data_IF_003663865967
#
_entry.id   IF_003663865967
#
_cell.length_a   1.000
_cell.length_b   1.000
_cell.length_c   1.000
_cell.angle_alpha   90.00
_cell.angle_beta   90.00
_cell.angle_gamma   90.00
#
_symmetry.space_group_name_H-M   'P 1'
#
loop_
_entity.id
_entity.type
_entity.pdbx_description
1 polymer ?
#
# COMPACT_ATOMS: atom_id res chain seq x y z
N UNK A 1 -19.63 12.20 34.39
CA UNK A 1 -19.71 10.81 34.86
C UNK A 1 -19.13 10.33 33.78
N UNK A 2 -18.41 9.25 33.94
CA UNK A 2 -18.02 7.84 33.11
C UNK A 2 -18.97 6.55 33.70
N UNK A 3 -19.69 5.47 32.41
CA UNK A 3 -20.21 4.96 32.67
C UNK A 3 -19.45 3.40 32.39
N UNK A 4 -19.58 2.81 33.33
CA UNK A 4 -19.11 0.99 33.15
C UNK A 4 -19.85 0.56 32.01
N UNK A 5 -19.23 -0.23 31.23
CA UNK A 5 -20.01 -0.92 29.71
C UNK A 5 -19.61 -1.98 29.46
N UNK A 6 -20.71 -3.14 29.27
CA UNK A 6 -20.18 -4.65 28.80
C UNK A 6 -20.08 -4.38 27.41
N UNK A 7 -19.57 -4.50 26.21
CA UNK A 7 -19.52 -4.53 24.85
C UNK A 7 -21.31 -5.59 24.91
N UNK A 8 -21.17 -6.49 25.18
CA UNK A 8 -22.64 -7.16 24.68
C UNK A 8 -24.00 -6.75 25.42
N UNK A 9 -23.94 -5.25 26.17
CA UNK A 9 -25.04 -4.85 27.06
C UNK A 9 -25.40 -3.31 26.10
N UNK A 10 -24.16 -2.62 25.38
CA UNK A 10 -24.63 -1.63 24.47
C UNK A 10 -24.71 -1.94 23.06
N UNK A 11 -24.39 -3.58 22.76
CA UNK A 11 -24.35 -4.13 21.20
C UNK A 11 -25.08 -5.48 20.99
N UNK A 12 -25.38 -5.44 19.52
CA UNK A 12 -26.11 -6.73 19.31
C UNK A 12 -24.63 -7.45 18.53
N UNK A 13 -24.10 -8.63 18.82
CA UNK A 13 -23.16 -9.29 18.23
C UNK A 13 -23.38 -10.36 17.00
N UNK A 14 -23.15 -10.59 16.05
CA UNK A 14 -23.19 -11.19 15.06
C UNK A 14 -25.04 -11.58 14.81
N UNK A 15 -25.73 -10.68 14.87
CA UNK A 15 -27.02 -10.02 14.30
C UNK A 15 -27.85 -10.63 13.34
N UNK A 16 -26.74 -10.46 12.46
CA UNK A 16 -27.45 -10.68 11.46
C UNK A 16 -26.87 -11.31 10.16
N UNK A 17 -27.42 -12.28 9.03
CA UNK A 17 -26.92 -13.40 8.74
C UNK A 17 -27.23 -13.91 7.32
N UNK A 18 -27.02 -13.81 6.20
CA UNK A 18 -27.65 -14.00 4.96
C UNK A 18 -28.37 -15.25 4.84
N UNK A 19 -29.63 -15.38 4.24
CA UNK A 19 -30.68 -16.51 4.39
C UNK A 19 -31.18 -16.39 2.90
N UNK A 20 -31.98 -17.84 2.54
CA UNK A 20 -32.80 -18.34 1.38
C UNK A 20 -33.89 -17.02 1.26
N UNK A 21 -33.99 -16.22 1.92
CA UNK A 21 -35.21 -14.89 1.85
C UNK A 21 -34.40 -14.00 1.53
N UNK A 22 -33.11 -13.55 1.54
CA UNK A 22 -32.69 -12.69 0.76
C UNK A 22 -31.75 -12.05 -0.65
N UNK A 23 -33.13 -11.68 -1.44
CA UNK A 23 -33.04 -12.08 -2.74
C UNK A 23 -32.00 -11.54 -3.74
N UNK A 24 -30.71 -11.55 -3.60
CA UNK A 24 -29.45 -11.06 -3.83
C UNK A 24 -29.27 -11.75 -5.48
N UNK A 25 -29.19 -11.33 -6.34
CA UNK A 25 -28.23 -11.60 -7.25
C UNK A 25 -26.53 -11.95 -7.52
N UNK A 26 -26.35 -10.85 -6.58
CA UNK A 26 -25.07 -10.31 -6.82
C UNK A 26 -24.55 -10.35 -5.17
N UNK A 27 -23.51 -10.69 -4.33
CA UNK A 27 -23.20 -9.96 -3.30
C UNK A 27 -21.94 -9.44 -3.78
N UNK A 28 -21.34 -8.26 -2.97
CA UNK A 28 -19.70 -7.65 -2.35
C UNK A 28 -19.26 -8.48 -1.26
N UNK A 29 -18.72 -9.24 -1.50
CA UNK A 29 -17.77 -10.31 -0.71
C UNK A 29 -16.60 -9.77 0.44
N UNK A 30 -16.45 -9.46 1.65
CA UNK A 30 -15.06 -9.18 2.06
C UNK A 30 -14.64 -10.53 3.17
N UNK A 31 -13.16 -10.47 2.86
CA UNK A 31 -12.85 -11.53 3.40
C UNK A 31 -12.07 -11.44 4.67
N UNK A 32 -11.31 -12.19 5.46
CA UNK A 32 -10.58 -11.27 6.87
C UNK A 32 -9.26 -10.42 6.09
N UNK A 33 -8.47 -11.48 5.21
CA UNK A 33 -6.98 -11.13 4.77
C UNK A 33 -7.75 -9.47 4.35
N UNK A 34 -8.68 -9.21 2.99
CA UNK A 34 -9.03 -7.98 2.65
C UNK A 34 -8.86 -6.61 3.36
N UNK A 35 -9.04 -6.88 4.49
CA UNK A 35 -9.17 -5.32 5.66
C UNK A 35 -7.87 -5.62 6.38
N UNK A 36 -7.64 -4.46 7.09
CA UNK A 36 -6.30 -4.08 7.60
C UNK A 36 -6.77 -2.08 7.94
N UNK A 37 -6.35 -2.20 9.70
CA UNK A 37 -6.73 -1.23 9.96
C UNK A 37 -7.55 0.08 9.54
N UNK A 38 -8.76 -0.63 9.61
CA UNK A 38 -9.84 -0.17 8.23
C UNK A 38 -10.15 0.37 7.20
N UNK A 39 -8.71 -0.37 6.16
CA UNK A 39 -8.39 -0.11 5.36
C UNK A 39 -8.79 -1.42 4.12
N UNK A 40 -9.72 -1.37 3.45
CA UNK A 40 -10.14 -2.22 2.75
C UNK A 40 -9.19 -2.36 1.25
N UNK A 41 -8.92 -3.63 1.30
CA UNK A 41 -7.49 -4.10 0.20
C UNK A 41 -7.91 -4.41 -1.57
N UNK A 42 -9.00 -5.47 -1.10
CA UNK A 42 -10.00 -5.65 -2.22
C UNK A 42 -11.72 -6.57 -1.71
N UNK A 43 -12.32 -6.40 -2.48
CA UNK A 43 -13.63 -6.79 -2.26
C UNK A 43 -13.83 -8.30 -3.72
N UNK A 44 -14.53 -9.01 -3.19
CA UNK A 44 -14.88 -9.66 -4.43
C UNK A 44 -16.53 -9.82 -5.20
N UNK A 45 -16.83 -9.87 -6.16
CA UNK A 45 -18.19 -9.24 -6.29
C UNK A 45 -18.93 -10.46 -6.82
N UNK A 46 -19.62 -11.03 -6.39
CA UNK A 46 -20.09 -12.35 -6.62
C UNK A 46 -21.59 -12.82 -7.14
N UNK A 47 -21.72 -13.52 -8.27
CA UNK A 47 -23.21 -13.66 -8.55
C UNK A 47 -23.72 -15.32 -7.95
N UNK A 48 -24.48 -15.57 -7.66
CA UNK A 48 -25.06 -16.27 -6.84
C UNK A 48 -25.82 -17.82 -8.33
N UNK A 49 -26.02 -16.93 -9.41
CA UNK A 49 -25.93 -18.33 -10.45
C UNK A 49 -24.83 -18.89 -11.14
N UNK A 50 -23.45 -18.05 -10.86
CA UNK A 50 -22.19 -18.28 -12.19
C UNK A 50 -21.05 -18.55 -11.66
N UNK A 51 -21.28 -18.20 -10.09
CA UNK A 51 -19.84 -17.97 -9.03
C UNK A 51 -20.16 -19.02 -7.86
N UNK A 52 -18.93 -19.61 -7.55
CA UNK A 52 -19.16 -20.08 -5.80
C UNK A 52 -18.66 -19.50 -5.42
N UNK A 53 -19.84 -19.30 -4.09
CA UNK A 53 -20.08 -18.42 -3.09
C UNK A 53 -18.98 -19.26 -1.94
N UNK A 54 -18.04 -18.53 -1.36
CA UNK A 54 -17.56 -19.14 -0.21
C UNK A 54 -18.65 -19.05 0.94
N UNK A 55 -18.22 -20.42 1.67
CA UNK A 55 -19.08 -21.36 2.74
C UNK A 55 -18.79 -19.93 4.03
N UNK A 56 -17.94 -19.11 3.73
CA UNK A 56 -17.61 -18.13 5.06
C UNK A 56 -18.78 -16.57 4.29
N UNK A 57 -19.12 -16.42 3.32
CA UNK A 57 -19.50 -15.45 3.11
C UNK A 57 -20.98 -15.34 3.15
N UNK A 58 -21.36 -15.29 5.16
CA UNK A 58 -22.76 -15.39 5.71
C UNK A 58 -23.20 -13.68 6.80
N UNK A 59 -22.21 -12.87 7.01
CA UNK A 59 -22.58 -12.29 8.12
C UNK A 59 -23.04 -10.87 7.18
N UNK A 60 -24.49 -10.29 7.30
CA UNK A 60 -24.71 -9.36 6.40
C UNK A 60 -24.44 -8.03 7.70
N UNK A 61 -24.08 -7.06 7.13
CA UNK A 61 -23.43 -5.65 7.50
C UNK A 61 -24.44 -4.46 7.49
N UNK A 62 -24.50 -3.37 8.12
CA UNK A 62 -25.11 -2.04 8.43
C UNK A 62 -24.40 -1.04 8.38
N UNK A 63 -25.21 0.42 7.73
CA UNK A 63 -24.11 1.37 8.54
C UNK A 63 -23.98 1.31 9.95
N UNK A 64 -22.70 1.84 9.99
CA UNK A 64 -21.99 1.95 11.38
C UNK A 64 -21.82 0.56 11.79
N UNK A 65 -21.69 -0.76 11.20
CA UNK A 65 -21.26 -1.74 11.66
C UNK A 65 -19.54 -2.23 11.53
N UNK A 66 -19.11 -2.00 13.33
CA UNK A 66 -17.75 -2.60 13.22
C UNK A 66 -17.55 -4.05 12.82
N UNK A 67 -16.32 -4.47 12.68
CA UNK A 67 -15.91 -5.99 12.07
C UNK A 67 -14.48 -6.23 13.22
N UNK A 68 -14.60 -6.50 13.41
CA UNK A 68 -13.30 -7.49 14.22
C UNK A 68 -12.83 -9.17 13.33
N UNK A 69 -11.92 -9.12 12.97
CA UNK A 69 -11.45 -10.37 12.69
C UNK A 69 -11.09 -11.56 14.26
N UNK A 70 -11.55 -12.54 14.05
CA UNK A 70 -11.69 -13.10 15.11
C UNK A 70 -10.08 -14.22 14.89
N UNK A 71 -9.53 -14.16 13.85
CA UNK A 71 -8.80 -14.72 13.49
C UNK A 71 -7.33 -14.25 13.43
N UNK A 72 -6.21 -14.14 14.33
CA UNK A 72 -4.95 -13.50 14.23
C UNK A 72 -5.37 -12.38 14.73
N UNK A 73 -5.76 -11.56 16.12
CA UNK A 73 -6.39 -10.61 16.45
C UNK A 73 -4.98 -9.50 15.88
N UNK A 74 -3.64 -9.96 15.95
CA UNK A 74 -2.14 -8.97 15.84
C UNK A 74 -2.27 -8.78 14.31
N UNK A 75 -3.01 -9.03 13.28
CA UNK A 75 -2.84 -9.20 12.04
C UNK A 75 -3.72 -7.57 11.77
N UNK A 76 -4.61 -7.10 12.89
CA UNK A 76 -5.48 -5.61 13.27
C UNK A 76 -6.59 -5.55 11.90
N UNK A 77 -7.03 -6.93 11.42
CA UNK A 77 -7.84 -7.06 10.44
C UNK A 77 -9.26 -6.93 10.87
N UNK A 78 -9.74 -5.51 10.79
CA UNK A 78 -10.74 -4.67 11.78
C UNK A 78 -11.57 -3.82 10.86
N UNK A 79 -12.58 -3.06 10.55
CA UNK A 79 -13.24 -2.03 10.16
C UNK A 79 -14.52 -1.53 10.80
N UNK A 80 -14.93 0.00 10.92
CA UNK A 80 -15.83 0.69 10.49
C UNK A 80 -16.53 0.76 9.46
N UNK A 81 -17.85 -0.13 9.18
CA UNK A 81 -18.02 0.17 8.11
C UNK A 81 -19.58 1.02 7.54
N UNK A 82 -19.16 2.70 7.03
CA UNK A 82 -20.29 3.52 6.76
C UNK A 82 -20.78 3.20 5.36
N UNK A 83 -22.30 3.42 5.25
CA UNK A 83 -22.95 3.39 3.94
C UNK A 83 -22.68 2.13 3.40
N UNK A 84 -22.31 0.68 3.86
CA UNK A 84 -22.58 0.06 3.04
C UNK A 84 -23.50 -0.50 2.17
N UNK A 85 -23.25 -1.39 0.82
CA UNK A 85 -24.61 -1.62 0.06
C UNK A 85 -25.13 -2.91 0.45
N UNK A 86 -26.84 -3.00 0.54
CA UNK A 86 -27.45 -3.90 1.20
C UNK A 86 -27.02 -5.00 0.85
N UNK A 87 -26.62 -5.61 -0.10
CA UNK A 87 -25.70 -6.76 -0.68
C UNK A 87 -23.88 -7.14 -0.25
N UNK A 88 -23.68 -6.47 0.79
CA UNK A 88 -22.70 -6.22 1.31
C UNK A 88 -22.44 -6.86 2.18
N UNK A 89 -21.56 -8.31 1.88
CA UNK A 89 -21.42 -9.54 3.09
C UNK A 89 -19.94 -9.45 3.10
N UNK A 90 -19.99 -9.99 5.01
CA UNK A 90 -18.20 -10.62 5.36
C UNK A 90 -18.28 -11.34 5.81
N UNK A 91 -17.24 -12.22 5.96
CA UNK A 91 -16.82 -13.31 6.30
C UNK A 91 -17.06 -13.50 7.68
N UNK A 92 -17.33 -14.91 7.97
CA UNK A 92 -17.80 -15.61 9.41
C UNK A 92 -16.89 -15.07 10.17
N UNK A 93 -15.15 -15.44 9.46
CA UNK A 93 -13.85 -14.90 10.29
C UNK A 93 -14.14 -13.62 11.25
N UNK A 94 -15.15 -12.88 10.56
CA UNK A 94 -15.74 -11.49 11.59
C UNK A 94 -16.40 -11.80 12.89
N UNK A 95 -16.32 -10.89 13.57
CA UNK A 95 -17.39 -10.57 14.30
C UNK A 95 -17.97 -9.20 13.67
N UNK A 96 -19.46 -9.41 14.06
CA UNK A 96 -20.04 -8.04 13.55
C UNK A 96 -20.24 -7.60 14.83
N UNK A 97 -20.69 -6.02 15.26
CA UNK A 97 -21.04 -5.44 16.30
C UNK A 97 -21.78 -4.38 15.79
N UNK A 98 -23.10 -4.47 16.23
CA UNK A 98 -24.09 -3.78 15.69
C UNK A 98 -24.52 -2.41 17.28
N UNK A 99 -23.81 -1.40 17.33
CA UNK A 99 -24.10 -0.75 18.49
C UNK A 99 -25.79 -0.24 18.51
N UNK A 100 -26.06 -0.73 19.53
CA UNK A 100 -28.08 -0.33 20.02
C UNK A 100 -28.03 0.55 20.83
N UNK A 101 -27.32 0.36 22.22
CA UNK A 101 -27.23 1.35 23.12
C UNK A 101 -27.51 2.96 22.88
N UNK A 102 -28.42 4.15 22.86
CA UNK A 102 -28.53 5.17 22.67
C UNK A 102 -27.62 6.01 23.19
N UNK A 103 -26.83 5.69 24.37
CA UNK A 103 -25.62 6.47 25.04
C UNK A 103 -24.45 6.35 24.54
N UNK A 104 -24.45 5.31 23.47
CA UNK A 104 -23.07 4.69 23.08
C UNK A 104 -22.67 5.32 21.56
N UNK A 105 -21.70 6.02 21.72
CA UNK A 105 -21.60 6.18 19.93
C UNK A 105 -20.68 5.02 18.83
N UNK A 106 -20.97 4.52 18.00
CA UNK A 106 -20.04 3.09 17.25
C UNK A 106 -18.89 3.55 16.79
N UNK A 107 -18.37 5.16 16.56
CA UNK A 107 -17.31 5.05 16.00
C UNK A 107 -15.91 5.44 17.18
N UNK A 108 -16.64 5.98 18.41
CA UNK A 108 -16.00 5.72 19.65
C UNK A 108 -15.29 4.40 20.21
N UNK A 109 -16.78 3.48 19.89
CA UNK A 109 -16.60 2.37 20.46
C UNK A 109 -15.50 1.34 19.63
N UNK A 110 -15.72 1.99 18.12
CA UNK A 110 -14.74 1.54 16.97
C UNK A 110 -13.39 2.09 17.71
N UNK A 111 -12.79 3.18 17.66
CA UNK A 111 -11.39 3.36 17.87
C UNK A 111 -11.39 3.05 19.53
N UNK A 112 -12.10 2.61 20.59
CA UNK A 112 -11.69 1.82 21.77
C UNK A 112 -11.38 0.26 21.33
N UNK A 113 -11.82 -0.47 20.82
CA UNK A 113 -11.61 -1.55 20.17
C UNK A 113 -10.46 -1.55 19.57
N UNK A 114 -10.16 -1.08 18.67
CA UNK A 114 -8.93 -0.94 17.85
C UNK A 114 -7.32 -0.11 18.47
N UNK A 115 -7.39 -0.03 19.91
CA UNK A 115 -5.94 0.26 20.89
C UNK A 115 -5.45 -0.90 20.95
N UNK A 116 -4.08 -0.92 20.87
CA UNK A 116 -2.82 -1.67 20.49
C UNK A 116 -3.37 -2.71 22.27
N UNK A 117 -3.87 -1.71 23.02
CA UNK A 117 -3.35 -3.22 24.35
C UNK A 117 -4.60 -4.01 24.36
N UNK A 118 -5.38 -3.60 23.51
CA UNK A 118 -6.80 -4.42 23.32
C UNK A 118 -6.69 -5.78 22.27
N UNK A 119 -5.86 -5.00 21.26
CA UNK A 119 -5.45 -6.19 20.28
C UNK A 119 -4.58 -7.18 21.03
N UNK A 120 -3.16 -6.37 21.63
CA UNK A 120 -2.79 -7.48 22.03
C UNK A 120 -3.20 -8.50 23.43
N UNK A 121 -4.11 -7.92 24.02
CA UNK A 121 -4.85 -8.98 24.91
C UNK A 121 -5.55 -9.87 24.32
N UNK A 122 -6.25 -9.48 23.34
CA UNK A 122 -6.75 -10.35 22.42
C UNK A 122 -6.08 -11.10 21.65
N UNK A 123 -5.06 -10.86 21.32
CA UNK A 123 -4.07 -11.60 20.55
C UNK A 123 -3.33 -12.90 21.54
N UNK A 124 -2.96 -12.38 23.10
CA UNK A 124 -2.67 -13.46 24.03
C UNK A 124 -3.95 -14.34 24.39
N UNK A 125 -5.09 -14.00 24.25
CA UNK A 125 -6.13 -14.81 24.54
C UNK A 125 -6.34 -16.03 23.28
N UNK A 126 -6.38 -15.39 21.89
CA UNK A 126 -6.02 -16.25 20.71
C UNK A 126 -4.87 -17.43 20.76
N UNK A 127 -3.36 -16.86 21.19
CA UNK A 127 -2.72 -17.98 21.56
C UNK A 127 -2.82 -18.86 22.39
N UNK A 128 -3.84 -19.08 23.35
CA UNK A 128 -4.44 -19.90 24.39
C UNK A 128 -5.30 -20.63 23.98
N UNK A 129 -5.74 -20.29 22.57
CA UNK A 129 -6.81 -21.46 22.32
C UNK A 129 -6.57 -22.72 21.60
N UNK A 130 -7.18 -23.56 21.53
CA UNK A 130 -6.57 -25.19 21.06
C UNK A 130 -6.44 -25.26 19.36
N UNK A 131 -6.95 -23.77 18.87
CA UNK A 131 -7.15 -23.85 17.53
C UNK A 131 -5.61 -23.76 16.61
N UNK A 132 -5.03 -24.52 15.47
CA UNK A 132 -3.88 -24.47 14.92
C UNK A 132 -3.35 -23.09 14.43
N UNK A 133 -3.87 -21.89 14.99
CA UNK A 133 -3.43 -20.58 14.96
C UNK A 133 -3.86 -19.77 15.99
N UNK A 134 -3.53 -18.65 16.44
CA UNK A 134 -4.42 -17.95 17.56
C UNK A 134 -5.97 -17.36 16.36
N UNK A 135 -6.79 -17.73 17.90
CA UNK A 135 -8.17 -17.36 17.49
C UNK A 135 -9.10 -17.18 18.79
N UNK A 136 -9.80 -16.02 18.77
CA UNK A 136 -10.43 -15.96 19.68
C UNK A 136 -11.94 -16.02 19.29
N UNK A 137 -12.94 -15.99 20.25
CA UNK A 137 -14.34 -16.43 20.03
C UNK A 137 -14.80 -14.79 20.04
N UNK A 138 -16.52 -14.63 19.73
CA UNK A 138 -17.09 -13.56 19.46
C UNK A 138 -17.72 -13.04 21.05
N UNK A 139 -17.25 -13.97 21.68
CA UNK A 139 -17.84 -13.96 23.16
C UNK A 139 -16.57 -12.89 23.81
N UNK A 140 -15.22 -13.12 23.44
CA UNK A 140 -14.05 -12.59 24.16
C UNK A 140 -14.52 -11.01 23.94
N UNK A 141 -14.78 -10.92 22.77
CA UNK A 141 -14.92 -9.25 22.37
C UNK A 141 -16.42 -8.82 23.06
N UNK A 142 -16.97 -9.75 23.12
CA UNK A 142 -18.82 -9.45 23.61
C UNK A 142 -18.77 -8.97 25.15
N UNK A 143 -17.41 -9.30 26.02
CA UNK A 143 -17.19 -9.47 27.76
C UNK A 143 -16.03 -8.36 27.73
N UNK A 144 -15.97 -8.07 27.06
CA UNK A 144 -14.58 -6.79 27.22
C UNK A 144 -15.52 -5.79 28.29
N UNK A 145 -14.80 -4.98 28.93
CA UNK A 145 -15.85 -4.10 29.34
C UNK A 145 -14.85 -2.62 29.70
N UNK A 146 -15.37 -1.33 29.69
CA UNK A 146 -14.98 -0.12 29.68
C UNK A 146 -15.62 0.95 30.31
N UNK A 147 -14.90 1.83 31.08
CA UNK A 147 -15.30 3.20 31.42
C UNK A 147 -15.62 3.79 30.17
N UNK A 148 -16.66 4.27 29.91
CA UNK A 148 -16.88 5.37 28.84
C UNK A 148 -17.25 6.41 29.32
N UNK A 149 -17.21 7.93 28.70
CA UNK A 149 -17.37 9.08 28.66
C UNK A 149 -19.19 9.44 28.40
N UNK A 150 -19.50 10.18 28.76
CA UNK A 150 -21.10 10.81 28.41
C UNK A 150 -21.11 10.78 26.90
N UNK A 151 -22.18 10.65 26.11
CA UNK A 151 -21.82 10.61 24.85
C UNK A 151 -21.87 11.45 24.01
N UNK A 152 -21.69 13.18 24.36
CA UNK A 152 -20.92 14.47 24.01
C UNK A 152 -19.97 14.23 23.84
N UNK A 153 -19.32 13.73 25.30
CA UNK A 153 -17.54 13.21 24.70
C UNK A 153 -17.09 12.39 23.91
N UNK A 154 -17.53 11.09 23.61
CA UNK A 154 -17.82 10.41 22.89
C UNK A 154 -17.74 10.83 21.67
N UNK A 155 -18.65 11.41 21.31
CA UNK A 155 -18.82 11.66 19.72
C UNK A 155 -17.47 13.17 19.37
N UNK A 156 -17.27 13.73 20.30
CA UNK A 156 -15.99 14.88 19.89
C UNK A 156 -14.87 14.14 20.04
N UNK A 157 -15.10 13.11 20.53
CA UNK A 157 -13.65 11.85 20.37
C UNK A 157 -13.35 11.52 19.29
N UNK A 158 -14.40 10.83 18.72
CA UNK A 158 -14.82 10.01 17.42
C UNK A 158 -14.48 10.98 16.22
N UNK A 159 -15.27 12.25 16.34
CA UNK A 159 -14.68 13.37 15.52
C UNK A 159 -13.27 13.84 15.20
N UNK A 160 -12.81 14.29 16.02
CA UNK A 160 -11.73 14.77 16.10
C UNK A 160 -10.34 13.26 15.41
N UNK A 161 -10.54 11.89 15.82
CA UNK A 161 -10.05 10.78 15.24
C UNK A 161 -10.17 10.36 14.06
N UNK A 162 -11.47 10.70 13.55
CA UNK A 162 -12.11 10.50 12.38
C UNK A 162 -12.00 11.89 11.38
N UNK A 163 -11.76 12.55 11.82
CA UNK A 163 -11.12 13.73 11.14
C UNK A 163 -9.50 13.47 10.49
N UNK A 164 -8.82 12.60 11.23
CA UNK A 164 -7.44 12.18 10.69
C UNK A 164 -7.89 11.33 9.89
N UNK A 165 -8.46 10.30 10.46
CA UNK A 165 -8.58 9.09 9.05
C UNK A 165 -9.11 9.98 7.95
N UNK A 166 -10.15 10.51 7.70
CA UNK A 166 -10.82 11.17 6.64
C UNK A 166 -9.70 12.08 5.94
N UNK A 167 -9.03 12.60 6.57
CA UNK A 167 -7.89 13.19 5.31
C UNK A 167 -6.92 12.95 5.04
N UNK A 168 -6.59 11.51 5.91
CA UNK A 168 -5.42 10.36 5.33
C UNK A 168 -6.39 9.90 4.08
N UNK A 169 -7.20 9.34 4.33
CA UNK A 169 -8.36 8.48 2.96
C UNK A 169 -8.10 9.31 1.72
N UNK A 170 -8.84 11.15 2.17
CA UNK A 170 -8.90 11.93 0.92
C UNK A 170 -7.32 11.94 0.47
N UNK A 171 -6.34 12.12 0.92
CA UNK A 171 -4.84 12.44 0.15
C UNK A 171 -4.49 11.00 -0.58
N UNK A 172 -5.28 9.94 0.01
CA UNK A 172 -4.79 8.52 -0.79
C UNK A 172 -5.55 8.60 -2.60
N UNK A 173 -6.82 8.71 -1.95
CA UNK A 173 -7.43 9.07 -3.23
C UNK A 173 -6.83 10.17 -4.33
N UNK A 174 -5.99 11.00 -3.75
CA UNK A 174 -5.74 12.40 -4.71
C UNK A 174 -4.31 11.80 -5.43
N UNK A 175 -3.92 10.75 -4.61
CA UNK A 175 -2.80 10.17 -4.76
C UNK A 175 -2.37 8.84 -5.82
N UNK A 176 -3.71 8.27 -6.06
CA UNK A 176 -4.29 7.24 -6.90
C UNK A 176 -4.56 7.87 -8.14
N UNK A 177 -5.62 9.16 -8.23
CA UNK A 177 -5.22 10.07 -9.15
C UNK A 177 -4.56 10.81 -9.79
N UNK A 178 -3.53 11.13 -8.80
CA UNK A 178 -1.97 11.61 -9.93
C UNK A 178 -0.83 10.53 -10.45
N UNK A 179 -1.30 9.14 -9.59
CA UNK A 179 -0.34 8.04 -10.39
C UNK A 179 -1.23 7.69 -12.09
N UNK A 180 -2.66 7.49 -11.52
CA UNK A 180 -3.13 7.41 -12.94
C UNK A 180 -3.33 8.57 -14.23
N UNK A 181 -3.18 9.50 -13.36
CA UNK A 181 -2.57 10.87 -14.50
C UNK A 181 -1.27 10.75 -15.05
N UNK A 182 -0.45 10.24 -14.37
CA UNK A 182 0.84 10.21 -14.91
C UNK A 182 1.07 8.96 -15.62
N UNK A 183 0.27 8.06 -15.75
CA UNK A 183 0.68 6.99 -16.36
C UNK A 183 -0.52 6.99 -17.56
N UNK A 184 -1.47 7.46 -17.53
CA UNK A 184 -2.32 8.07 -18.89
C UNK A 184 -1.66 8.58 -19.84
N UNK A 185 -0.60 9.88 -19.51
CA UNK A 185 0.31 10.99 -20.16
C UNK A 185 1.16 10.20 -20.64
N UNK A 186 1.99 8.99 -19.73
CA UNK A 186 3.35 8.01 -20.20
C UNK A 186 2.10 6.83 -21.59
N UNK A 187 1.62 6.69 -21.43
CA UNK A 187 0.31 5.57 -22.26
C UNK A 187 0.10 6.26 -23.30
N UNK A 188 -0.12 7.55 -23.41
CA UNK A 188 -0.52 8.32 -24.55
C UNK A 188 0.97 9.09 -25.67
N UNK A 189 1.79 9.46 -24.42
CA UNK A 189 3.28 9.57 -25.15
C UNK A 189 3.69 8.72 -26.09
N UNK A 190 4.05 7.02 -24.91
CA UNK A 190 4.90 6.54 -25.46
C UNK A 190 4.68 5.03 -25.66
N UNK A 191 3.04 5.05 -25.75
CA UNK A 191 3.00 3.62 -25.75
C UNK A 191 2.09 3.60 -27.43
N UNK A 192 1.19 4.82 -26.91
CA UNK A 192 0.58 5.03 -28.25
C UNK A 192 0.97 6.01 -29.39
N UNK A 193 2.06 6.87 -28.67
CA UNK A 193 2.84 7.81 -29.91
C UNK A 193 2.38 9.10 -30.17
N UNK A 194 1.21 9.25 -29.33
CA UNK A 194 0.33 10.73 -29.56
C UNK A 194 0.72 11.69 -28.42
N UNK A 195 2.35 11.68 -28.55
CA UNK A 195 2.84 12.94 -27.76
C UNK A 195 2.62 14.23 -28.66
N UNK A 196 2.96 15.42 -28.08
CA UNK A 196 2.52 16.61 -28.61
C UNK A 196 3.98 16.51 -29.47
N UNK A 197 3.00 17.17 -31.07
CA UNK A 197 4.34 17.38 -32.62
C UNK A 197 4.54 19.10 -32.12
N UNK A 198 5.50 19.64 -32.79
CA UNK A 198 5.70 20.97 -33.06
C UNK A 198 4.09 21.69 -33.13
N UNK A 199 2.88 21.41 -33.31
CA UNK A 199 2.08 22.56 -33.35
C UNK A 199 1.32 21.76 -32.12
N UNK A 200 1.79 21.11 -31.35
CA UNK A 200 1.25 20.72 -30.28
C UNK A 200 -0.19 19.34 -30.34
N UNK A 201 -0.35 18.98 -31.36
CA UNK A 201 -1.17 17.63 -31.71
C UNK A 201 -0.36 17.06 -31.15
N UNK A 202 -1.32 15.59 -31.37
CA UNK A 202 -1.03 14.35 -31.22
C UNK A 202 -0.09 13.85 -32.69
N UNK A 203 0.74 13.24 -32.23
CA UNK A 203 1.68 12.74 -33.21
C UNK A 203 0.83 11.90 -33.92
N UNK A 204 0.60 10.69 -33.78
CA UNK A 204 0.69 9.42 -34.56
C UNK A 204 -0.98 9.70 -35.01
N UNK A 205 -1.65 10.13 -34.50
CA UNK A 205 -3.45 10.62 -34.50
C UNK A 205 -3.79 11.64 -35.57
N UNK A 206 -2.46 12.76 -35.96
CA UNK A 206 -2.84 13.24 -36.55
C UNK A 206 -1.80 13.56 -37.78
N UNK A 207 -1.34 12.29 -38.23
CA UNK A 207 -0.52 11.98 -39.26
C UNK A 207 0.89 12.12 -39.17
N UNK A 208 1.38 11.60 -37.83
CA UNK A 208 3.31 11.51 -37.79
C UNK A 208 3.79 10.57 -38.35
N UNK A 209 4.70 11.06 -38.62
CA UNK A 209 5.13 9.39 -39.62
C UNK A 209 6.04 8.12 -38.73
N UNK A 210 5.11 7.13 -39.43
CA UNK A 210 5.75 5.81 -38.55
C UNK A 210 6.64 5.15 -39.31
N UNK A 211 7.58 4.41 -38.81
CA UNK A 211 8.48 3.60 -39.41
C UNK A 211 8.67 2.39 -38.29
N UNK A 212 8.34 1.24 -39.41
CA UNK A 212 8.75 -0.55 -38.93
C UNK A 212 9.88 -0.80 -38.00
N UNK A 213 10.40 -0.96 -36.89
CA UNK A 213 11.45 -1.18 -36.74
C UNK A 213 11.53 -3.07 -36.70
N UNK A 214 12.18 -3.38 -37.12
CA UNK A 214 12.90 -4.53 -36.99
C UNK A 214 13.20 -5.80 -35.69
N UNK A 215 13.74 -5.14 -35.03
CA UNK A 215 14.11 -5.57 -33.71
C UNK A 215 12.61 -5.51 -32.76
N UNK A 216 12.22 -4.40 -32.81
CA UNK A 216 10.76 -4.32 -31.46
C UNK A 216 9.57 -5.01 -32.50
N UNK A 217 10.01 -5.26 -33.86
CA UNK A 217 8.49 -5.93 -34.39
C UNK A 217 6.87 -5.44 -34.77
N UNK A 218 7.68 -3.84 -34.31
CA UNK A 218 6.56 -2.85 -34.62
C UNK A 218 6.69 -1.20 -35.15
N UNK A 219 5.86 -0.90 -35.49
CA UNK A 219 5.60 0.72 -36.25
C UNK A 219 6.21 1.65 -34.91
N UNK A 220 7.01 2.54 -34.57
CA UNK A 220 8.02 3.27 -34.29
C UNK A 220 7.56 4.64 -34.99
N UNK A 221 8.17 6.06 -34.22
CA UNK A 221 7.91 7.12 -34.80
C UNK A 221 9.40 7.29 -35.36
N UNK A 222 9.12 8.16 -36.44
CA UNK A 222 10.33 8.13 -37.12
C UNK A 222 11.24 8.55 -36.23
N UNK A 223 12.24 8.50 -36.32
CA UNK A 223 13.44 9.23 -35.38
C UNK A 223 13.83 8.69 -33.90
N UNK A 224 12.84 7.94 -33.18
CA UNK A 224 13.01 6.77 -32.62
C UNK A 224 13.59 5.50 -32.63
N UNK A 225 14.61 4.84 -31.92
CA UNK A 225 15.19 3.98 -31.95
C UNK A 225 14.70 2.72 -30.87
N UNK A 226 15.07 1.55 -31.41
CA UNK A 226 15.26 -0.01 -30.26
C UNK A 226 16.99 0.48 -29.93
N UNK A 227 16.32 0.08 -28.24
CA UNK A 227 17.40 0.01 -27.26
C UNK A 227 17.55 -0.72 -26.51
N UNK A 228 19.10 -1.71 -26.24
CA UNK A 228 18.77 -2.16 -25.26
C UNK A 228 18.68 -1.54 -23.61
N UNK A 229 18.07 -2.17 -22.35
CA UNK A 229 17.66 -1.63 -21.35
C UNK A 229 19.09 -1.16 -20.60
N UNK A 230 20.17 -1.73 -20.73
CA UNK A 230 21.49 -1.22 -20.47
C UNK A 230 22.06 0.28 -21.21
N UNK A 231 21.32 0.65 -22.33
CA UNK A 231 21.71 1.49 -23.01
C UNK A 231 21.08 2.92 -21.83
N UNK A 232 20.50 3.03 -21.28
CA UNK A 232 20.00 3.75 -19.97
C UNK A 232 20.71 3.57 -18.72
N UNK A 233 21.56 2.79 -18.34
CA UNK A 233 21.92 2.43 -17.12
C UNK A 233 23.43 3.12 -17.18
N UNK A 234 23.96 3.77 -16.15
CA UNK A 234 25.07 4.49 -15.83
C UNK A 234 25.95 3.33 -15.19
N UNK A 235 25.39 3.14 -13.96
CA UNK A 235 25.83 2.10 -12.99
C UNK A 235 25.17 1.43 -12.08
N UNK A 236 25.44 0.21 -11.83
CA UNK A 236 24.43 -0.45 -10.19
C UNK A 236 25.35 -0.72 -9.02
N UNK A 237 25.10 -0.37 -8.05
CA UNK A 237 25.49 -0.94 -6.68
C UNK A 237 24.36 -1.64 -5.87
N UNK A 238 25.42 -3.02 -5.69
CA UNK A 238 24.77 -3.71 -4.60
C UNK A 238 24.00 -3.16 -3.16
N UNK A 239 23.31 -3.91 -2.84
CA UNK A 239 22.94 -3.45 -1.70
C UNK A 239 24.03 -4.06 -0.05
N UNK A 240 23.44 -3.75 0.93
CA UNK A 240 23.60 -4.26 2.16
C UNK A 240 22.47 -4.20 3.18
N UNK A 241 22.94 -5.06 3.91
CA UNK A 241 22.08 -5.84 5.39
C UNK A 241 22.37 -5.57 6.45
N UNK A 242 23.90 -5.04 6.08
CA UNK A 242 24.31 -4.72 7.78
C UNK A 242 23.94 -5.85 8.93
N UNK A 243 23.92 -5.05 9.92
CA UNK A 243 23.31 -5.85 11.48
C UNK A 243 22.64 -4.98 11.84
N UNK A 244 21.84 -5.62 13.11
CA UNK A 244 20.49 -4.83 13.67
C UNK A 244 20.87 -4.28 14.71
N UNK A 245 22.28 -4.09 15.15
CA UNK A 245 22.09 -3.74 16.50
C UNK A 245 24.13 -2.94 16.17
N UNK A 246 24.03 -1.91 16.65
CA UNK A 246 25.44 -1.18 16.62
C UNK A 246 26.48 -2.10 17.40
N UNK A 247 27.61 -3.12 16.19
CA UNK A 247 28.59 -4.26 16.49
C UNK A 247 30.12 -3.72 16.17
N UNK A 248 30.91 -3.74 16.91
CA UNK A 248 32.00 -4.00 16.32
C UNK A 248 31.90 -2.62 15.60
N UNK A 249 32.20 -2.44 14.10
CA UNK A 249 32.59 -1.25 12.90
C UNK A 249 31.59 -1.25 12.53
N UNK A 250 30.22 -1.70 12.56
CA UNK A 250 29.72 -1.47 12.13
C UNK A 250 28.94 -0.06 12.63
N UNK A 251 28.76 1.00 12.34
CA UNK A 251 28.67 2.09 12.91
C UNK A 251 27.60 3.23 12.43
N UNK A 252 27.99 3.40 11.02
CA UNK A 252 26.56 3.99 10.51
C UNK A 252 25.28 3.53 10.72
N UNK A 253 24.48 4.41 11.16
CA UNK A 253 23.14 3.80 11.15
C UNK A 253 22.54 4.35 9.93
N UNK A 254 21.45 3.27 9.47
CA UNK A 254 20.47 3.78 8.47
C UNK A 254 19.37 2.47 7.93
N UNK A 255 18.68 3.32 7.63
CA UNK A 255 17.36 2.54 7.13
C UNK A 255 17.20 1.56 5.61
N UNK A 256 16.87 0.68 5.69
CA UNK A 256 16.86 -0.25 4.31
C UNK A 256 16.07 -0.99 3.63
N UNK A 257 16.01 -0.54 2.72
CA UNK A 257 14.80 -0.87 1.61
C UNK A 257 15.04 -2.14 1.25
N UNK A 258 13.93 -3.01 1.89
CA UNK A 258 13.83 -4.61 1.11
C UNK A 258 12.63 -4.39 0.16
N UNK A 259 12.49 -5.90 -0.90
CA UNK A 259 11.82 -5.97 -1.63
C UNK A 259 10.43 -5.75 -1.39
N UNK A 260 9.83 -5.88 0.28
CA UNK A 260 8.85 -6.21 0.56
C UNK A 260 8.20 -4.20 0.73
N UNK A 261 9.76 -3.26 1.08
CA UNK A 261 9.33 -2.39 1.44
C UNK A 261 9.26 -1.49 -0.37
N UNK A 262 9.60 -1.98 -1.30
CA UNK A 262 9.17 -1.10 -2.53
C UNK A 262 7.71 -0.44 -2.36
N UNK A 263 6.54 -1.21 -2.10
CA UNK A 263 5.72 -0.76 -2.86
C UNK A 263 5.24 0.54 -1.69
N UNK A 264 5.62 0.39 -0.56
CA UNK A 264 5.33 1.20 0.78
C UNK A 264 5.91 2.43 0.57
N UNK A 265 7.17 2.26 0.16
CA UNK A 265 8.22 3.46 -0.48
C UNK A 265 7.35 3.86 -1.77
N UNK A 266 6.71 3.94 -2.45
CA UNK A 266 6.12 4.48 -3.95
C UNK A 266 4.90 4.92 -3.75
N UNK A 267 4.05 4.13 -2.33
CA UNK A 267 2.57 4.76 -2.69
C UNK A 267 1.87 4.53 -1.24
N UNK A 268 2.64 4.53 -0.10
CA UNK A 268 2.35 4.11 1.35
C UNK A 268 2.35 5.31 2.24
N UNK A 269 2.13 5.94 2.99
CA UNK A 269 2.58 7.11 4.33
C UNK A 269 3.31 6.38 4.89
N UNK A 270 3.42 4.73 5.66
CA UNK A 270 4.27 4.45 6.63
C UNK A 270 5.04 3.70 5.49
N UNK A 271 6.24 3.49 5.89
CA UNK A 271 7.39 2.82 5.35
C UNK A 271 7.86 2.02 6.77
N UNK A 272 7.72 0.79 6.63
CA UNK A 272 8.83 -0.16 7.55
C UNK A 272 9.87 -0.84 7.02
N UNK A 273 10.77 -0.07 6.64
CA UNK A 273 12.15 -0.55 6.26
C UNK A 273 12.81 -0.04 7.50
N UNK A 274 13.88 -1.79 8.16
CA UNK A 274 14.52 -1.58 9.23
C UNK A 274 15.66 -0.82 9.41
N UNK A 275 15.80 -0.03 10.54
CA UNK A 275 17.00 0.58 11.05
C UNK A 275 18.21 -0.52 11.27
N UNK A 276 19.07 -0.18 10.49
CA UNK A 276 20.15 -1.38 10.07
C UNK A 276 21.47 -0.59 10.32
N UNK A 277 22.84 -1.22 10.82
CA UNK A 277 24.30 -0.41 10.99
C UNK A 277 25.28 -1.49 10.20
N UNK A 278 25.90 -0.56 9.00
CA UNK A 278 26.39 -1.03 7.95
C UNK A 278 28.18 -0.70 8.19
N UNK A 279 28.95 -1.26 7.46
CA UNK A 279 30.26 0.01 7.79
C UNK A 279 30.48 1.01 7.24
N UNK A 280 30.94 1.79 7.58
CA UNK A 280 31.85 3.03 7.16
C UNK A 280 31.64 3.28 5.97
N UNK A 281 32.85 2.20 5.97
CA UNK A 281 33.47 2.08 4.23
C UNK A 281 32.35 1.29 2.86
N UNK A 282 31.43 0.94 3.64
CA UNK A 282 29.92 1.25 2.26
C UNK A 282 28.82 2.08 2.44
N UNK A 283 29.67 3.70 2.64
CA UNK A 283 28.92 4.74 2.50
C UNK A 283 28.50 5.28 0.62
N UNK A 284 29.71 4.31 0.05
CA UNK A 284 29.43 4.71 -1.13
C UNK A 284 28.04 3.61 -1.85
N UNK A 285 27.34 2.62 -1.20
CA UNK A 285 26.13 2.52 -1.37
C UNK A 285 24.63 3.28 -1.07
N UNK A 286 25.27 4.46 -0.10
CA UNK A 286 24.12 4.53 0.07
C UNK A 286 23.12 5.15 -1.31
N UNK A 287 21.76 5.35 -0.79
CA UNK A 287 21.00 5.78 -2.08
C UNK A 287 20.91 7.83 -2.14
N UNK A 288 21.07 7.89 -3.24
CA UNK A 288 20.93 9.34 -3.40
C UNK A 288 19.92 9.64 -4.56
N UNK A 289 19.64 10.89 -4.57
CA UNK A 289 18.07 11.43 -5.69
C UNK A 289 18.30 10.79 -7.10
N UNK A 290 16.93 10.47 -7.84
CA UNK A 290 17.49 9.64 -9.28
C UNK A 290 18.41 8.05 -9.36
N UNK A 291 18.36 7.43 -7.92
CA UNK A 291 18.55 6.03 -8.21
C UNK A 291 17.21 5.42 -8.01
N UNK A 292 17.10 4.23 -8.96
CA UNK A 292 16.19 3.66 -8.50
C UNK A 292 16.45 2.03 -7.83
N UNK A 293 15.71 1.65 -7.10
CA UNK A 293 16.02 0.58 -6.20
C UNK A 293 14.90 -0.58 -7.35
N UNK A 294 15.90 -1.67 -7.69
CA UNK A 294 15.05 -3.10 -8.31
C UNK A 294 15.67 -4.02 -6.96
N UNK A 295 14.08 -4.87 -7.35
CA UNK A 295 14.02 -6.28 -6.82
C UNK A 295 14.86 -6.65 -7.56
N UNK A 296 16.19 -7.41 -6.97
CA UNK A 296 16.79 -8.67 -7.78
C UNK A 296 16.52 -9.93 -7.39
N UNK A 297 16.33 -10.05 -5.67
CA UNK A 297 15.76 -11.70 -5.30
C UNK A 297 14.71 -11.66 -4.82
N UNK A 298 13.43 -12.83 -4.61
CA UNK A 298 12.58 -12.82 -3.86
C UNK A 298 11.08 -13.59 -4.37
N UNK A 299 10.32 -12.95 -4.66
CA UNK A 299 8.92 -13.00 -5.20
C UNK A 299 8.49 -14.25 -4.36
N UNK A 300 7.00 -14.43 -5.01
CA UNK A 300 6.14 -16.00 -5.05
C UNK A 300 5.93 -16.35 -6.27
N UNK A 301 5.36 -17.74 -6.35
CA UNK A 301 5.17 -18.58 -7.36
C UNK A 301 4.10 -17.71 -8.17
N UNK A 302 3.12 -16.93 -8.03
CA UNK A 302 2.22 -16.13 -8.85
C UNK A 302 2.80 -14.16 -8.90
N UNK A 303 4.07 -14.29 -8.47
CA UNK A 303 4.77 -13.03 -8.73
C UNK A 303 6.06 -13.01 -8.92
N UNK A 304 6.69 -12.16 -10.07
CA UNK A 304 7.97 -11.87 -10.26
C UNK A 304 8.89 -11.03 -9.66
N UNK A 305 10.14 -11.35 -9.53
CA UNK A 305 10.81 -10.39 -9.02
C UNK A 305 10.94 -9.03 -9.99
N UNK A 306 11.81 -8.27 -9.66
CA UNK A 306 12.13 -6.77 -10.46
C UNK A 306 10.84 -6.00 -9.95
N UNK A 307 10.20 -6.02 -9.28
CA UNK A 307 9.78 -4.78 -8.27
C UNK A 307 10.89 -3.52 -8.14
N UNK A 308 10.74 -1.91 -8.67
CA UNK A 308 10.70 -1.10 -8.78
C UNK A 308 10.54 0.08 -7.86
N UNK A 309 11.20 0.84 -7.03
CA UNK A 309 10.88 2.07 -5.83
C UNK A 309 12.29 2.73 -7.13
N UNK A 310 11.85 3.92 -7.03
CA UNK A 310 12.07 5.08 -7.59
C UNK A 310 12.30 6.18 -5.93
N UNK A 311 13.78 6.60 -5.80
CA UNK A 311 14.18 7.46 -4.85
C UNK A 311 14.67 8.81 -5.51
N UNK A 312 13.97 9.68 -4.75
CA UNK A 312 14.27 11.21 -5.17
C UNK A 312 14.11 11.99 -3.82
N UNK A 313 14.54 13.07 -3.77
CA UNK A 313 14.38 13.73 -2.42
C UNK A 313 13.45 14.11 -1.33
N UNK A 314 12.10 13.80 -2.64
CA UNK A 314 11.15 13.73 -1.66
C UNK A 314 10.73 12.20 -0.90
N UNK A 315 11.19 11.38 -1.85
CA UNK A 315 11.42 9.93 -1.00
C UNK A 315 11.75 9.73 0.10
N UNK A 316 13.66 10.56 -0.24
CA UNK A 316 14.52 10.15 1.36
C UNK A 316 13.88 11.22 2.28
N UNK A 317 13.42 12.32 2.13
CA UNK A 317 12.94 13.36 3.51
C UNK A 317 11.89 12.70 4.32
N UNK A 318 11.48 11.52 3.72
CA UNK A 318 10.20 10.72 4.56
C UNK A 318 10.96 9.45 4.99
N UNK A 319 12.60 9.49 4.93
CA UNK A 319 12.94 8.56 6.60
C UNK A 319 14.23 9.54 7.39
N UNK A 320 14.41 8.87 8.21
CA UNK A 320 15.03 9.75 9.45
C UNK A 320 16.42 9.54 9.31
N UNK A 321 17.03 8.23 8.72
CA UNK A 321 18.42 8.00 8.60
C UNK A 321 18.46 7.73 7.07
N UNK A 322 19.65 7.59 6.68
CA UNK A 322 20.64 7.95 5.57
C UNK A 322 20.15 6.57 4.80
N UNK A 323 19.69 6.18 3.99
CA UNK A 323 18.76 5.25 3.02
C UNK A 323 19.88 4.01 2.21
N UNK A 324 19.77 2.90 2.49
CA UNK A 324 20.43 1.98 1.75
C UNK A 324 19.46 0.53 0.99
N UNK A 325 19.47 -0.08 0.03
CA UNK A 325 18.83 -1.10 -0.13
C UNK A 325 19.57 -2.47 0.45
N UNK A 326 18.54 -3.14 0.54
CA UNK A 326 18.80 -4.44 1.23
C UNK A 326 19.63 -5.78 -0.10
N UNK A 327 20.44 -6.59 -0.02
CA UNK A 327 21.24 -7.28 -0.54
C UNK A 327 20.63 -8.07 -1.51
N UNK A 328 19.03 -8.25 -1.30
CA UNK A 328 18.03 -9.01 -2.74
C UNK A 328 17.40 -7.83 -3.42
N UNK A 329 18.00 -6.30 -3.49
CA UNK A 329 17.71 -5.50 -4.04
C UNK A 329 18.83 -5.22 -4.74
N UNK A 330 19.28 -3.97 -6.06
CA UNK A 330 20.04 -3.53 -6.84
C UNK A 330 19.68 -1.90 -7.09
N UNK A 331 20.41 -0.98 -6.74
CA UNK A 331 20.56 0.83 -6.98
C UNK A 331 20.80 0.91 -8.31
N UNK A 332 20.30 1.25 -9.23
CA UNK A 332 20.60 1.65 -10.51
C UNK A 332 20.57 3.26 -10.89
N UNK A 333 21.48 3.55 -11.37
CA UNK A 333 21.39 4.90 -12.14
C UNK A 333 21.22 4.82 -13.65
N UNK A 334 20.66 6.24 -13.70
CA UNK A 334 20.96 6.76 -15.13
C UNK A 334 21.93 7.25 -16.41
N UNK A 335 22.52 7.21 -16.78
CA UNK A 335 23.04 8.09 -17.95
C UNK A 335 22.70 9.42 -18.04
N UNK A 336 21.38 9.60 -18.14
CA UNK A 336 20.65 11.18 -18.12
C UNK A 336 19.68 10.98 -17.32
N UNK A 337 19.22 11.78 -16.68
CA UNK A 337 18.61 12.00 -15.68
C UNK A 337 16.53 12.52 -15.89
N UNK A 338 16.86 12.70 -16.93
CA UNK A 338 15.47 13.28 -17.99
C UNK A 338 14.78 12.09 -18.70
N UNK A 339 15.55 10.65 -18.61
CA UNK A 339 14.44 9.68 -18.98
C UNK A 339 14.32 9.23 -17.39
N UNK A 340 14.35 9.61 -16.08
CA UNK A 340 14.11 8.86 -15.20
C UNK A 340 12.33 8.50 -15.29
N UNK A 341 11.77 9.98 -15.06
CA UNK A 341 10.54 9.05 -14.88
C UNK A 341 9.45 7.77 -16.55
N UNK A 342 9.85 8.53 -17.46
CA UNK A 342 9.62 7.48 -18.35
C UNK A 342 10.96 6.29 -18.43
N UNK A 343 11.52 6.12 -17.43
CA UNK A 343 12.17 4.61 -17.61
C UNK A 343 11.47 3.91 -16.37
N UNK A 344 11.30 4.74 -15.23
CA UNK A 344 10.23 4.35 -14.27
C UNK A 344 8.88 3.97 -14.71
N UNK A 345 7.56 4.57 -15.62
CA UNK A 345 7.42 4.05 -16.20
C UNK A 345 6.85 2.84 -17.47
N UNK A 346 8.19 3.04 -17.96
CA UNK A 346 8.83 1.88 -19.43
C UNK A 346 9.00 0.52 -18.01
N UNK A 347 9.90 0.31 -17.38
CA UNK A 347 9.95 -1.01 -16.47
C UNK A 347 8.64 -1.14 -15.77
N UNK A 348 8.09 -0.32 -14.84
CA UNK A 348 6.81 -0.62 -14.36
C UNK A 348 5.40 -1.29 -15.28
N UNK A 349 5.68 -0.99 -16.58
CA UNK A 349 5.10 -1.42 -17.99
C UNK A 349 5.43 -2.92 -18.11
N UNK A 350 6.62 -2.88 -18.47
CA UNK A 350 7.54 -4.64 -18.41
C UNK A 350 7.04 -5.10 -17.19
N UNK A 351 7.30 -5.21 -15.91
CA UNK A 351 6.95 -5.46 -15.14
C UNK A 351 5.35 -6.19 -14.74
N UNK A 352 4.40 -5.55 -15.18
CA UNK A 352 2.83 -5.66 -15.17
C UNK A 352 2.82 -6.49 -16.51
N UNK A 353 3.67 -6.47 -17.16
CA UNK A 353 2.88 -7.35 -18.77
C UNK A 353 3.71 -8.95 -17.84
N UNK A 354 4.47 -8.86 -16.69
CA UNK A 354 4.59 -10.22 -16.78
C UNK A 354 6.12 -10.80 -16.99
N UNK A 355 6.12 -9.84 -18.10
CA UNK A 355 7.78 -10.02 -19.33
C UNK A 355 9.14 -10.54 -18.31
N UNK A 356 9.18 -9.83 -16.98
CA UNK A 356 10.24 -10.39 -15.89
C UNK A 356 10.54 -11.86 -15.53
N UNK A 357 8.77 -12.61 -15.67
CA UNK A 357 9.05 -13.82 -15.63
C UNK A 357 9.94 -14.85 -16.57
N UNK A 358 10.21 -14.42 -17.30
CA UNK A 358 11.18 -15.28 -18.29
C UNK A 358 12.80 -14.99 -18.29
N UNK A 359 12.85 -13.74 -17.53
CA UNK A 359 13.95 -13.61 -17.21
C UNK A 359 14.42 -13.86 -15.83
N UNK A 360 13.75 -14.94 -15.17
CA UNK A 360 13.72 -15.45 -13.83
C UNK A 360 14.95 -16.79 -13.92
N UNK A 361 16.22 -16.35 -12.94
CA UNK A 361 16.91 -17.90 -12.75
C UNK A 361 16.36 -18.49 -11.04
N UNK A 362 16.13 -20.13 -11.12
CA UNK A 362 15.23 -20.33 -10.17
C UNK A 362 16.91 -20.96 -9.70
N UNK A 363 17.24 -20.86 -8.38
CA UNK A 363 18.40 -21.35 -7.30
C UNK A 363 17.65 -21.47 -5.72
N UNK A 364 17.42 -22.79 -5.86
CA UNK A 364 17.63 -23.70 -4.48
C UNK A 364 16.17 -22.70 -3.51
N UNK A 365 15.18 -22.51 -4.81
CA UNK A 365 13.27 -22.22 -3.73
C UNK A 365 13.64 -20.46 -4.10
N UNK A 366 14.62 -19.59 -4.28
CA UNK A 366 14.23 -18.07 -3.99
C UNK A 366 14.36 -17.76 -5.85
N UNK A 367 13.67 -17.26 -6.43
CA UNK A 367 13.65 -16.60 -7.35
C UNK A 367 15.23 -15.48 -7.85
N UNK A 368 15.41 -15.21 -8.46
CA UNK A 368 16.48 -14.27 -8.98
C UNK A 368 16.34 -13.88 -10.58
N UNK A 369 16.30 -12.04 -10.65
CA UNK A 369 16.12 -11.63 -11.90
C UNK A 369 17.57 -11.63 -12.18
N UNK A 370 17.92 -12.34 -13.37
CA UNK A 370 18.92 -12.19 -14.27
C UNK A 370 18.68 -10.66 -15.08
N UNK A 371 19.46 -9.98 -13.74
CA UNK A 371 19.58 -8.47 -14.32
C UNK A 371 20.15 -8.45 -15.46
N UNK A 372 21.59 -8.81 -15.32
CA UNK A 372 22.22 -8.53 -16.91
C UNK A 372 21.80 -8.62 -17.98
N UNK A 373 21.58 -10.29 -17.53
CA UNK A 373 21.03 -10.76 -18.98
C UNK A 373 19.34 -10.11 -19.84
N UNK A 374 18.93 -9.64 -18.66
CA UNK A 374 17.86 -8.98 -19.09
C UNK A 374 17.65 -7.23 -19.64
N UNK A 375 18.59 -6.80 -19.01
CA UNK A 375 19.20 -5.60 -19.60
C UNK A 375 19.81 -5.60 -20.85
N UNK A 376 20.89 -6.52 -21.20
CA UNK A 376 21.51 -6.69 -22.40
C UNK A 376 20.57 -7.48 -23.67
N UNK A 377 19.52 -8.31 -23.07
CA UNK A 377 18.83 -9.17 -23.78
C UNK A 377 17.51 -8.14 -24.47
N UNK A 378 17.35 -7.22 -23.61
CA UNK A 378 15.54 -6.87 -23.85
C UNK A 378 15.98 -5.42 -24.31
N UNK A 379 15.12 -5.36 -25.42
CA UNK A 379 14.78 -4.09 -26.24
C UNK A 379 13.66 -3.31 -25.65
N UNK A 380 13.49 -1.79 -25.79
CA UNK A 380 12.68 -0.64 -25.44
C UNK A 380 13.15 0.07 -26.52
N UNK A 381 11.77 0.98 -27.12
CA UNK A 381 11.80 2.31 -27.57
C UNK A 381 12.45 3.50 -26.74
N UNK A 382 13.15 3.90 -27.38
CA UNK A 382 14.07 4.99 -26.83
C UNK A 382 13.48 6.31 -27.45
N UNK A 383 12.90 7.16 -27.09
CA UNK A 383 12.35 8.63 -27.09
C UNK A 383 13.56 9.38 -27.54
N UNK A 384 13.47 10.75 -28.42
CA UNK A 384 14.11 11.77 -28.33
C UNK A 384 14.35 12.60 -26.86
N UNK A 385 15.34 12.76 -26.59
CA UNK A 385 15.46 13.45 -24.85
C UNK A 385 14.77 14.90 -25.12
N UNK A 386 14.09 15.62 -25.56
CA UNK A 386 13.54 16.49 -25.40
C UNK A 386 12.25 16.23 -25.22
N UNK A 387 11.69 15.12 -25.84
CA UNK A 387 10.40 14.56 -25.03
C UNK A 387 10.73 13.90 -24.06
N UNK A 388 11.54 13.66 -23.12
CA UNK A 388 11.63 12.36 -22.02
C UNK A 388 11.81 13.44 -21.04
N UNK A 389 12.51 14.96 -21.01
CA UNK A 389 12.87 16.06 -20.61
C UNK A 389 11.39 16.51 -20.48
N UNK A 390 10.54 16.95 -21.55
CA UNK A 390 9.29 17.17 -21.24
C UNK A 390 8.27 16.61 -20.32
N UNK A 391 8.28 15.50 -20.55
CA UNK A 391 7.79 14.23 -19.84
C UNK A 391 8.37 14.64 -18.26
N UNK A 392 9.36 14.67 -17.87
CA UNK A 392 9.93 14.69 -16.70
C UNK A 392 9.66 15.77 -16.12
N UNK A 393 9.46 17.46 -16.65
CA UNK A 393 9.00 18.37 -15.57
C UNK A 393 7.58 18.04 -15.83
N UNK A 394 6.46 17.15 -16.51
CA UNK A 394 5.43 17.01 -15.63
C UNK A 394 5.45 16.01 -14.74
N UNK A 395 5.69 14.46 -14.88
CA UNK A 395 5.81 13.49 -13.81
C UNK A 395 6.38 14.03 -12.55
N UNK A 396 7.75 14.95 -12.32
CA UNK A 396 8.22 15.69 -11.36
C UNK A 396 7.00 16.18 -10.69
N UNK A 397 6.05 16.81 -11.19
CA UNK A 397 5.33 18.17 -10.23
C UNK A 397 4.28 16.87 -9.94
N UNK A 398 3.75 16.15 -10.44
CA UNK A 398 2.90 14.65 -10.06
C UNK A 398 3.46 14.34 -8.90
N UNK A 399 4.90 13.07 -9.08
CA UNK A 399 5.22 12.74 -8.01
C UNK A 399 5.76 13.65 -6.68
N UNK A 400 6.37 14.85 -6.90
CA UNK A 400 6.39 15.87 -5.80
C UNK A 400 5.05 15.53 -4.83
N UNK A 401 4.30 16.13 -5.37
CA UNK A 401 2.63 15.99 -4.70
C UNK A 401 1.95 14.85 -4.06
N UNK A 402 2.74 13.68 -5.12
CA UNK A 402 2.03 11.80 -4.16
C UNK A 402 3.17 12.29 -3.22
N UNK A 403 4.41 12.61 -3.05
CA UNK A 403 5.33 11.84 -1.51
C UNK A 403 5.15 12.93 -0.47
N UNK A 404 4.36 14.20 -1.04
CA UNK A 404 4.07 15.07 0.04
C UNK A 404 2.66 15.09 0.42
N UNK A 405 1.74 14.15 0.11
CA UNK A 405 0.72 13.52 0.89
C UNK A 405 1.40 12.74 1.55
N UNK A 406 1.88 11.75 0.73
CA UNK A 406 2.15 10.34 1.71
C UNK A 406 3.30 10.86 3.11
N UNK A 407 3.98 11.78 2.80
CA UNK A 407 4.71 12.60 4.42
C UNK A 407 3.60 12.98 5.16
N UNK A 408 2.46 13.61 4.73
CA UNK A 408 1.67 14.11 5.54
C UNK A 408 0.81 12.74 6.45
N UNK A 409 0.62 11.74 5.53
CA UNK A 409 -0.11 10.77 5.99
C UNK A 409 0.57 10.18 7.08
N UNK A 410 1.98 9.89 7.21
CA UNK A 410 2.28 9.68 7.86
C UNK A 410 2.67 10.58 9.06
N UNK A 411 2.43 11.56 9.37
CA UNK A 411 2.45 12.56 10.22
C UNK A 411 0.88 12.69 10.88
N UNK A 412 0.17 12.27 9.98
CA UNK A 412 -1.38 12.55 10.31
C UNK A 412 -1.60 10.75 11.18
N UNK A 413 -1.17 9.83 10.91
CA UNK A 413 -1.64 8.08 11.51
C UNK A 413 -0.22 8.15 12.55
N UNK A 414 0.89 9.13 12.87
CA UNK A 414 1.32 9.38 13.96
C UNK A 414 0.79 10.21 15.18
N UNK A 415 0.47 11.24 14.62
CA UNK A 415 -0.65 12.22 15.59
C UNK A 415 -1.90 11.20 15.83
N UNK A 416 -2.43 10.34 14.98
CA UNK A 416 -3.55 9.63 15.23
C UNK A 416 -3.06 8.77 17.01
N UNK A 417 -2.29 7.82 16.53
CA UNK A 417 -2.15 6.70 16.86
C UNK A 417 -1.23 7.63 18.41
N UNK A 418 -0.62 8.86 18.56
CA UNK A 418 -0.24 9.58 19.66
C UNK A 418 -1.42 10.19 20.40
N UNK A 419 -2.70 10.82 20.03
CA UNK A 419 -4.00 11.21 20.50
C UNK A 419 -4.97 10.00 20.97
N UNK A 420 -4.67 9.07 20.79
CA UNK A 420 -5.58 7.86 20.42
C UNK A 420 -5.81 7.15 21.89
N UNK A 421 -5.03 6.87 22.57
CA UNK A 421 -4.52 6.48 24.23
C UNK A 421 -5.09 8.06 25.13
N UNK A 422 -4.48 9.12 24.44
CA UNK A 422 -4.91 10.00 25.54
C UNK A 422 -5.73 10.71 25.96
N UNK A 423 -6.46 10.37 23.85
CA UNK A 423 -8.30 10.77 24.56
C UNK A 423 -9.29 9.93 25.28
N UNK A 424 -8.88 8.50 24.77
CA UNK A 424 -9.46 7.48 25.37
C UNK A 424 -9.64 7.38 26.72
N UNK A 425 -8.34 7.84 27.36
CA UNK A 425 -7.85 7.28 28.90
C UNK A 425 -8.23 9.25 29.51
N UNK A 426 -9.00 9.57 28.81
CA UNK A 426 -9.14 11.35 29.39
C UNK A 426 -7.47 12.15 29.89
N UNK A 427 -6.62 11.69 29.46
CA UNK A 427 -5.28 12.68 29.57
C UNK A 427 -5.51 13.85 28.75
N UNK A 428 -6.47 13.89 28.18
CA UNK A 428 -6.84 15.03 26.86
C UNK A 428 -7.89 15.32 27.12
N UNK A 429 -8.20 16.65 27.37
CA UNK A 429 -9.73 16.90 27.22
C UNK A 429 -10.47 17.26 25.80
N UNK A 430 -11.49 17.08 25.58
CA UNK A 430 -12.31 18.02 24.35
C UNK A 430 -12.41 18.63 24.95
N UNK A 431 -12.66 20.30 24.52
CA UNK A 431 -13.06 21.23 24.96
C UNK A 431 -14.42 21.30 25.04
N UNK A 432 -15.35 21.51 25.44
CA UNK A 432 -16.72 22.04 25.87
C UNK A 432 -17.13 23.82 25.07
N UNK A 433 -16.67 23.33 23.38
CA UNK A 433 -17.07 24.36 23.00
C UNK A 433 -18.81 23.97 22.24
#
# INVERSE_FOLDING_TARGET
>A
MNRLVKISDIAKINANSLTQNDNFQEIIYLDTGSITKNIISNTQKLNFNTDKIPSRAKRKVRDRTIIYSTVRPNQEHYGFLENPADNFIVSTGFTTIDISDAESDAKYIFYLLTQKYITDYLHMIGENSVSSYPAINPNDLANLKFSIPNLKTQKSIAHILSALDQKIALNNQINAQLEQMAKTLYDYWFVQFDFPDENGKPYKSSGGEMVYNETLKREIPKGWEAQKISHWLQSDKSGDWGKEIQEGNYTLQVNCIRGADINAVNFQGNIEAPIRFILPKNKHKLLSPFNLVVEISGGSPTQSTGRLALISDYVLNRFDFPVICSNFCKAISLKNTDYFYQFVFMWNAIYKNDILFDWEGKTSGIKNLLFENFTEGYYECYPPLDLAKKFFEIADVFHKQQQFLLKQNQQLAQLRDFLLPMLMNGQVGVGDD
#
